data_IF_791942968599
#
_entry.id   IF_791942968599
#
_cell.length_a   1.000
_cell.length_b   1.000
_cell.length_c   1.000
_cell.angle_alpha   90.00
_cell.angle_beta   90.00
_cell.angle_gamma   90.00
#
_symmetry.space_group_name_H-M   'P 1'
#
loop_
_entity.id
_entity.type
_entity.pdbx_description
1 polymer ?
#
# COMPACT_ATOMS: atom_id res chain seq x y z
N UNK A 1 -3.20 -17.28 9.87
CA UNK A 1 -2.86 -16.52 9.25
C UNK A 1 -1.66 -16.61 8.63
N UNK A 2 -1.47 -16.90 7.47
CA UNK A 2 0.30 -16.82 6.97
C UNK A 2 0.23 -15.61 6.44
N UNK A 3 1.56 -15.00 7.09
CA UNK A 3 2.06 -13.50 6.87
C UNK A 3 3.34 -14.13 5.98
N UNK A 4 3.24 -15.17 4.89
CA UNK A 4 4.98 -15.55 4.68
C UNK A 4 4.99 -14.58 2.74
N UNK A 5 5.77 -13.52 3.11
CA UNK A 5 6.73 -12.85 2.36
C UNK A 5 6.11 -12.88 0.86
N UNK A 6 5.20 -12.33 0.53
CA UNK A 6 4.92 -12.03 -0.70
C UNK A 6 5.19 -10.70 -1.30
N UNK A 7 5.92 -9.83 -1.02
CA UNK A 7 6.00 -8.58 -1.63
C UNK A 7 7.41 -8.65 -2.56
N UNK A 8 8.04 -9.80 -3.27
CA UNK A 8 8.61 -10.29 -4.23
C UNK A 8 8.44 -9.69 -5.55
N UNK A 9 6.88 -8.95 -5.75
CA UNK A 9 6.50 -8.86 -7.02
C UNK A 9 6.36 -7.79 -7.53
N UNK A 10 5.96 -6.52 -6.60
CA UNK A 10 5.95 -5.17 -6.50
C UNK A 10 7.01 -4.19 -6.56
N UNK A 11 7.44 -3.72 -7.84
CA UNK A 11 9.01 -3.28 -8.14
C UNK A 11 8.40 -1.40 -8.59
N UNK A 12 9.24 -0.52 -8.71
CA UNK A 12 8.77 0.54 -9.16
C UNK A 12 8.58 0.96 -10.46
N UNK A 13 7.45 1.20 -11.35
CA UNK A 13 7.00 2.23 -10.54
C UNK A 13 5.99 1.78 -9.73
N UNK A 14 4.89 0.70 -9.89
CA UNK A 14 4.03 0.35 -9.61
C UNK A 14 3.79 -0.01 -7.65
N UNK A 15 4.34 0.20 -7.17
CA UNK A 15 4.90 0.21 -5.53
C UNK A 15 4.81 1.76 -5.76
N UNK A 16 5.17 3.08 -6.46
CA UNK A 16 4.48 4.53 -6.15
C UNK A 16 3.37 4.56 -6.50
N UNK A 17 3.02 4.20 -7.35
CA UNK A 17 1.43 3.66 -7.61
C UNK A 17 0.45 3.24 -6.47
N UNK A 18 0.86 1.94 -6.21
CA UNK A 18 0.19 1.64 -4.53
C UNK A 18 0.37 3.32 -3.67
N UNK A 19 1.28 3.19 -3.61
CA UNK A 19 1.25 4.76 -2.25
C UNK A 19 0.63 5.44 -2.77
N UNK A 20 0.40 6.34 -3.28
CA UNK A 20 -0.37 7.77 -3.86
C UNK A 20 -1.68 7.15 -3.85
N UNK A 21 -1.53 5.50 -4.48
CA UNK A 21 -3.65 5.54 -4.33
C UNK A 21 -4.11 5.18 -2.86
N UNK A 22 -3.46 4.45 -2.30
CA UNK A 22 -3.67 4.27 -0.97
C UNK A 22 -3.86 5.78 0.40
N UNK A 23 -2.55 6.70 -0.10
CA UNK A 23 -2.90 7.72 0.60
C UNK A 23 -3.96 8.98 0.15
N UNK A 24 -4.17 8.65 -1.41
CA UNK A 24 -5.65 9.50 -1.98
C UNK A 24 -7.12 9.24 -1.65
N UNK A 25 -7.05 7.74 -0.94
CA UNK A 25 -8.11 6.86 -0.67
C UNK A 25 -8.51 7.99 0.69
N UNK A 26 -7.58 7.72 1.37
CA UNK A 26 -7.15 7.85 2.95
C UNK A 26 -7.36 9.37 3.06
N UNK A 27 -7.76 10.22 1.91
CA UNK A 27 -7.59 11.26 1.73
C UNK A 27 -6.53 12.58 2.68
N UNK A 28 -5.49 11.74 2.53
CA UNK A 28 -4.17 12.39 3.63
C UNK A 28 -3.03 13.27 1.75
N UNK A 29 -2.91 13.83 2.78
CA UNK A 29 -1.27 15.17 2.28
C UNK A 29 0.34 13.74 2.27
N UNK A 30 1.19 14.02 1.63
CA UNK A 30 2.19 13.07 1.70
C UNK A 30 2.81 13.40 3.46
N UNK A 31 2.70 14.62 3.89
CA UNK A 31 3.21 14.65 5.33
C UNK A 31 2.47 14.25 6.06
N UNK A 32 0.81 14.30 6.30
CA UNK A 32 0.28 13.17 6.84
C UNK A 32 0.61 11.67 6.97
N UNK A 33 0.44 11.53 5.39
CA UNK A 33 1.13 9.57 5.10
C UNK A 33 1.96 9.54 5.83
N UNK A 34 3.29 10.58 6.08
CA UNK A 34 4.72 10.38 6.34
C UNK A 34 4.36 10.13 7.20
N UNK A 35 3.80 10.94 8.43
CA UNK A 35 3.58 10.66 9.93
C UNK A 35 2.78 9.65 10.35
N UNK A 36 1.90 8.99 9.45
CA UNK A 36 1.24 7.76 9.89
C UNK A 36 2.24 6.25 9.52
N UNK A 37 2.83 6.39 8.76
CA UNK A 37 3.87 5.19 8.75
C UNK A 37 5.41 5.50 9.56
N UNK A 38 5.06 6.60 9.99
CA UNK A 38 6.62 6.78 10.71
C UNK A 38 8.34 7.16 10.28
N UNK A 39 7.84 7.63 8.70
CA UNK A 39 8.67 8.10 8.20
C UNK A 39 8.72 9.62 7.60
N UNK A 40 9.53 10.41 7.07
CA UNK A 40 9.68 11.37 6.36
C UNK A 40 8.86 12.09 5.06
N UNK A 41 8.30 13.11 4.87
CA UNK A 41 8.19 13.44 3.79
C UNK A 41 8.99 12.99 2.61
N UNK A 42 10.37 13.54 2.51
CA UNK A 42 10.75 13.19 1.57
C UNK A 42 10.79 11.52 1.09
N UNK A 43 11.05 10.69 2.41
CA UNK A 43 10.78 9.33 2.12
C UNK A 43 9.57 9.36 0.99
N UNK A 44 8.05 9.38 1.29
CA UNK A 44 6.76 9.31 0.81
C UNK A 44 7.20 9.56 -0.80
N UNK A 45 7.62 10.92 -0.61
CA UNK A 45 8.29 12.02 -2.25
C UNK A 45 8.86 10.90 -2.71
N UNK A 46 9.73 10.63 -2.63
CA UNK A 46 10.39 9.50 -3.59
C UNK A 46 10.11 8.23 -3.90
N UNK A 47 9.02 7.59 -2.73
CA UNK A 47 8.18 6.28 -3.34
C UNK A 47 7.67 6.58 -4.24
N UNK A 48 6.95 7.45 -4.18
CA UNK A 48 5.35 7.85 -4.74
C UNK A 48 6.22 8.26 -6.74
N UNK A 49 7.45 9.10 -6.67
CA UNK A 49 7.60 9.10 -7.95
C UNK A 49 8.66 8.18 -8.45
N UNK A 50 9.06 6.84 -7.92
CA UNK A 50 9.57 5.86 -8.13
C UNK A 50 11.53 6.14 -7.71
N UNK A 51 11.46 6.82 -7.28
CA UNK A 51 12.83 7.20 -7.26
C UNK A 51 13.43 6.14 -5.91
N UNK A 52 12.84 5.77 -5.10
CA UNK A 52 13.18 4.68 -3.82
C UNK A 52 12.23 3.55 -3.95
N UNK A 53 12.74 2.26 -3.20
CA UNK A 53 11.72 1.11 -2.73
C UNK A 53 11.03 1.63 -1.15
N UNK A 54 10.03 1.39 -0.56
CA UNK A 54 9.87 1.02 0.98
C UNK A 54 10.56 0.16 1.47
N UNK A 55 10.95 -0.22 2.92
CA UNK A 55 11.56 -0.75 3.27
C UNK A 55 10.79 -2.56 3.84
N UNK A 56 11.27 -2.85 4.06
CA UNK A 56 10.24 -4.39 4.98
C UNK A 56 9.42 -3.85 5.56
N UNK A 57 9.55 -2.79 6.63
CA UNK A 57 8.92 -2.48 7.82
C UNK A 57 7.63 -1.63 7.58
N UNK A 58 8.14 -0.73 6.36
CA UNK A 58 7.06 0.45 5.54
C UNK A 58 5.65 -0.70 4.51
N UNK A 59 6.22 -2.10 4.05
CA UNK A 59 5.69 -2.67 3.48
C UNK A 59 4.43 -3.24 4.39
N UNK A 60 5.17 -3.30 5.32
CA UNK A 60 3.99 -4.25 6.52
C UNK A 60 3.28 -3.22 6.74
N UNK A 61 3.52 -2.01 7.29
CA UNK A 61 2.30 -1.16 7.35
C UNK A 61 1.48 -0.60 6.31
N UNK A 62 1.80 -0.26 4.96
CA UNK A 62 1.47 -0.33 4.23
C UNK A 62 0.64 -1.48 3.74
N UNK A 63 1.12 -2.72 3.88
CA UNK A 63 -0.37 -3.72 3.92
C UNK A 63 -1.44 -3.68 4.78
N UNK A 64 -0.98 -3.44 6.15
CA UNK A 64 -2.19 -3.29 7.11
C UNK A 64 -3.24 -2.17 6.97
N UNK A 65 -2.29 -1.06 6.77
CA UNK A 65 -3.63 -0.17 5.70
C UNK A 65 -4.58 -0.53 5.22
N UNK A 66 -4.05 -1.50 3.91
CA UNK A 66 -4.98 -1.64 2.61
C UNK A 66 -5.66 -2.66 3.24
N UNK A 67 -5.25 -3.59 4.41
CA UNK A 67 -6.20 -4.61 4.79
C UNK A 67 -7.37 -3.75 5.65
N UNK A 68 -7.29 -3.21 6.62
CA UNK A 68 -8.08 -1.99 7.15
C UNK A 68 -9.09 -1.71 6.86
N UNK A 69 -8.37 -1.05 5.70
CA UNK A 69 -9.12 -0.33 4.50
C UNK A 69 -10.16 -0.93 3.82
N UNK A 70 -10.30 -2.57 3.82
CA UNK A 70 -10.54 -3.49 2.59
C UNK A 70 -11.81 -4.14 3.85
N UNK A 71 -11.64 -3.65 5.43
CA UNK A 71 -12.35 -4.12 6.09
C UNK A 71 -13.62 -3.38 6.80
N UNK A 72 -13.15 -1.92 6.60
CA UNK A 72 -13.91 -0.81 7.01
C UNK A 72 -15.31 -1.03 6.89
N UNK A 73 -15.77 -0.38 8.02
CA UNK A 73 -17.06 -0.37 7.85
C UNK A 73 -17.81 0.22 7.03
N UNK A 74 -17.59 1.34 6.71
CA UNK A 74 -17.83 2.72 5.47
C UNK A 74 -17.73 1.57 3.89
N UNK A 75 -18.84 0.96 2.92
CA UNK A 75 -18.78 0.43 2.30
C UNK A 75 -17.88 1.06 1.13
N UNK A 76 -18.19 2.54 0.88
CA UNK A 76 -17.28 2.44 -0.70
C UNK A 76 -15.61 2.70 -0.03
N UNK A 77 -15.56 2.86 1.12
CA UNK A 77 -13.97 2.95 1.63
C UNK A 77 -13.29 1.45 1.52
N UNK A 78 -13.94 0.27 1.91
CA UNK A 78 -13.99 -1.24 2.09
C UNK A 78 -13.79 -1.55 0.30
N UNK A 79 -14.63 -1.24 -0.25
CA UNK A 79 -14.82 -1.66 -2.17
C UNK A 79 -13.64 -1.07 -2.59
N UNK A 80 -13.05 0.02 -2.30
CA UNK A 80 -11.63 0.52 -2.37
C UNK A 80 -10.52 0.07 -2.06
N UNK A 81 -10.09 -0.31 -1.06
CA UNK A 81 -9.34 -0.88 -0.29
C UNK A 81 -9.08 -2.65 -1.00
N UNK A 82 -10.55 -3.22 -1.03
CA UNK A 82 -10.58 -4.35 -1.64
C UNK A 82 -10.18 -4.33 -3.34
N UNK A 83 -10.41 -2.78 -3.92
CA UNK A 83 -9.45 -2.82 -4.99
C UNK A 83 -8.34 -2.53 -5.27
N UNK A 84 -7.66 -1.84 -4.33
CA UNK A 84 -6.62 -1.80 -4.22
C UNK A 84 -5.92 -3.30 -3.99
N UNK A 85 -6.20 -4.13 -3.35
CA UNK A 85 -5.64 -5.47 -2.84
C UNK A 85 -5.67 -6.00 -3.87
N UNK A 86 -6.68 -6.08 -5.38
CA UNK A 86 -6.85 -6.86 -6.11
C UNK A 86 -5.95 -6.94 -6.95
N UNK A 87 -5.53 -5.49 -7.27
CA UNK A 87 -4.57 -4.68 -8.20
C UNK A 87 -2.97 -5.27 -7.44
N UNK A 88 -2.99 -4.69 -6.72
CA UNK A 88 -1.10 -5.02 -6.08
C UNK A 88 -0.96 -6.33 -5.48
N UNK A 89 -1.66 -6.61 -4.33
CA UNK A 89 -1.94 -8.38 -4.09
C UNK A 89 -2.39 -8.94 -4.82
N UNK A 90 -2.60 -9.83 -5.71
CA UNK A 90 -3.42 -10.55 -6.45
C UNK A 90 -3.22 -11.94 -5.89
N UNK A 91 -4.40 -12.62 -5.06
CA UNK A 91 -3.69 -14.28 -4.73
C UNK A 91 -3.18 -14.99 -5.62
N UNK A 92 -2.33 -15.82 -5.20
CA UNK A 92 -1.43 -16.74 -5.79
C UNK A 92 -2.77 -17.85 -6.62
N UNK A 93 -2.92 -17.30 -8.22
CA UNK A 93 -3.36 -18.54 -8.51
C UNK A 93 -2.46 -19.75 -8.72
N UNK A 94 -2.87 -20.65 -8.16
CA UNK A 94 -1.91 -22.19 -8.49
C UNK A 94 -1.68 -22.56 -9.13
N UNK A 95 -0.61 -22.13 -10.28
CA UNK A 95 -0.04 -22.87 -11.40
C UNK A 95 -0.47 -24.30 -10.80
N UNK A 96 -0.85 -25.15 -11.76
CA UNK A 96 -0.93 -26.36 -11.82
C UNK A 96 0.78 -27.14 -12.46
#
# INVERSE_FOLDING_TARGET
>A
MSFHQDYRGVAQPEMGQLIRELRQTLKLTQEQFAAQLGVSFPTINRWENGHANPSRLALKQINTLVHDLSTSPDVALSEQGRSIQRRYFPPKTLSK
#
